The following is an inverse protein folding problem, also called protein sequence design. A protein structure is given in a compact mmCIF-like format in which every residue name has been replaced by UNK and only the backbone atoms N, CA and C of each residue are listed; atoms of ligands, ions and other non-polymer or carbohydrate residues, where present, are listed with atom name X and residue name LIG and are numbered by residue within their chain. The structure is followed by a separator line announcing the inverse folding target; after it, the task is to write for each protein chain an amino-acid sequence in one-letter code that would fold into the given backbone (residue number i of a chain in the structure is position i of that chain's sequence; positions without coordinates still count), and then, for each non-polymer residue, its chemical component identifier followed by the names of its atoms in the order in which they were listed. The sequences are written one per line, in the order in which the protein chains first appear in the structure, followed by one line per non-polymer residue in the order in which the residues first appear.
data_IF_065157234369
#
_entry.id   IF_065157234369
#
_cell.length_a   1.000
_cell.length_b   1.000
_cell.length_c   1.000
_cell.angle_alpha   90.00
_cell.angle_beta   90.00
_cell.angle_gamma   90.00
#
_symmetry.space_group_name_H-M   'P 1'
#
loop_
_entity.id
_entity.type
_entity.pdbx_description
1 polymer ?
#
# COMPACT_ATOMS: atom_id res chain seq x y z
N UNK A 1 -7.86 -10.98 12.38
CA UNK A 1 -6.62 -10.56 12.26
C UNK A 1 -6.49 -9.53 11.37
N UNK A 2 -6.96 -9.88 9.86
CA UNK A 2 -6.95 -8.85 8.86
C UNK A 2 -8.03 -7.56 9.08
N UNK A 3 -8.61 -7.64 10.39
CA UNK A 3 -9.97 -6.46 10.49
C UNK A 3 -9.36 -5.57 11.44
N UNK A 4 -7.97 -5.77 11.58
CA UNK A 4 -7.16 -4.82 13.08
C UNK A 4 -5.93 -3.85 12.49
N UNK A 5 -5.33 -4.62 11.37
CA UNK A 5 -4.34 -4.57 10.78
C UNK A 5 -4.23 -3.77 9.62
N UNK A 6 -5.31 -3.60 8.90
CA UNK A 6 -5.56 -3.23 7.72
C UNK A 6 -5.63 -1.82 7.37
N UNK A 7 -4.73 -1.38 6.67
CA UNK A 7 -4.82 0.12 6.54
C UNK A 7 -6.41 0.99 6.03
N UNK A 8 -6.73 0.11 5.65
CA UNK A 8 -8.29 0.39 4.66
C UNK A 8 -9.41 -0.03 5.49
N UNK A 9 -9.18 -0.49 6.80
CA UNK A 9 -10.27 -1.14 7.56
C UNK A 9 -10.01 0.52 8.88
N UNK A 10 -9.31 0.60 8.84
CA UNK A 10 -8.19 2.04 9.85
C UNK A 10 -9.14 3.51 9.57
N UNK A 11 -9.11 3.23 7.76
CA UNK A 11 -9.28 4.63 7.10
C UNK A 11 -10.91 4.63 7.44
N UNK A 12 -11.78 3.57 6.73
CA UNK A 12 -13.57 3.69 7.01
C UNK A 12 -13.37 3.71 8.63
N UNK A 13 -12.63 3.62 9.44
CA UNK A 13 -13.30 3.75 10.97
C UNK A 13 -13.26 5.27 11.17
N UNK A 14 -11.74 6.16 10.81
CA UNK A 14 -11.81 7.71 11.13
C UNK A 14 -12.72 8.24 9.95
N UNK A 15 -13.26 7.99 8.90
CA UNK A 15 -14.44 8.64 8.08
C UNK A 15 -15.49 8.47 8.74
N UNK A 16 -16.27 7.45 9.53
CA UNK A 16 -17.01 7.05 10.57
C UNK A 16 -17.19 8.13 11.63
N UNK A 17 -16.10 8.18 12.33
CA UNK A 17 -16.09 9.63 13.39
C UNK A 17 -15.96 10.51 12.64
N UNK A 18 -15.50 11.35 11.99
CA UNK A 18 -15.77 12.74 10.79
C UNK A 18 -16.64 12.74 10.71
N UNK A 19 -17.85 11.79 10.65
CA UNK A 19 -18.91 12.07 10.65
C UNK A 19 -20.38 12.59 11.59
N UNK A 20 -19.59 11.07 12.53
CA UNK A 20 -19.95 11.55 14.02
C UNK A 20 -19.72 13.38 14.76
N UNK A 21 -18.03 13.37 14.41
CA UNK A 21 -18.13 14.96 14.80
C UNK A 21 -19.15 15.86 13.86
N UNK A 22 -19.69 15.52 12.93
CA UNK A 22 -20.03 16.95 11.70
C UNK A 22 -21.49 16.44 12.24
N UNK A 23 -22.09 15.63 12.94
CA UNK A 23 -23.53 15.68 13.40
C UNK A 23 -23.33 16.47 14.71
N UNK A 24 -22.49 15.94 15.47
CA UNK A 24 -22.18 17.33 16.84
C UNK A 24 -21.79 18.46 16.56
N UNK A 25 -21.41 18.61 15.38
CA UNK A 25 -21.03 20.07 14.89
C UNK A 25 -22.37 20.40 13.98
N UNK A 26 -23.34 19.99 13.65
CA UNK A 26 -24.51 20.41 13.23
C UNK A 26 -25.80 20.63 14.29
N UNK A 27 -25.33 19.83 15.70
CA UNK A 27 -26.22 19.78 16.57
C UNK A 27 -25.51 21.21 17.57
N UNK A 28 -24.54 21.59 17.73
CA UNK A 28 -24.20 22.52 18.18
C UNK A 28 -24.86 24.61 17.52
N UNK A 29 -25.38 23.98 16.02
CA UNK A 29 -25.62 25.22 15.58
C UNK A 29 -26.92 25.33 16.41
N UNK A 30 -27.57 24.85 17.26
CA UNK A 30 -28.79 25.37 17.80
C UNK A 30 -28.10 25.72 19.37
N UNK A 31 -26.53 26.34 19.44
CA UNK A 31 -26.47 26.29 20.56
C UNK A 31 -25.82 27.89 20.01
N UNK A 32 -25.98 29.41 21.14
CA UNK A 32 -25.49 30.36 20.60
C UNK A 32 -23.40 30.77 20.23
N UNK A 33 -23.17 31.74 19.40
CA UNK A 33 -21.95 31.29 18.54
C UNK A 33 -21.56 32.64 19.39
N UNK A 34 -20.55 32.54 20.20
CA UNK A 34 -19.95 33.59 20.67
C UNK A 34 -18.45 33.45 20.12
N UNK A 35 -18.24 35.00 19.63
CA UNK A 35 -17.13 35.88 18.37
C UNK A 35 -16.66 36.74 19.43
N UNK A 36 -14.88 36.80 19.21
CA UNK A 36 -14.67 37.74 20.12
C UNK A 36 -13.35 38.47 18.71
N UNK A 37 -13.13 39.60 18.75
CA UNK A 37 -12.37 40.20 17.74
C UNK A 37 -12.00 41.02 18.12
N UNK A 38 -10.05 41.45 18.42
CA UNK A 38 -9.22 42.52 18.28
C UNK A 38 -8.57 43.13 17.16
N UNK A 39 -9.16 44.60 17.19
CA UNK A 39 -8.68 45.00 15.32
C UNK A 39 -8.01 46.49 16.19
N UNK A 40 -6.27 46.82 15.63
CA UNK A 40 -5.45 47.52 15.84
C UNK A 40 -5.92 48.57 14.46
N UNK A 41 -5.70 49.54 14.17
CA UNK A 41 -6.57 50.87 13.64
C UNK A 41 -5.14 51.80 13.85
N UNK A 42 -4.44 52.08 12.94
CA UNK A 42 -3.68 53.26 12.46
C UNK A 42 -3.97 53.75 11.38
N UNK A 43 -4.70 55.17 11.59
CA UNK A 43 -5.17 55.42 10.96
C UNK A 43 -4.41 57.36 10.34
N UNK A 44 -3.90 58.02 9.64
CA UNK A 44 -3.71 59.61 9.60
C UNK A 44 -4.52 59.65 8.40
N UNK A 45 -4.62 61.44 8.59
CA UNK A 45 -6.38 62.38 8.46
C UNK A 45 -5.08 62.78 6.70
N UNK A 46 -4.14 62.49 7.33
CA UNK A 46 -3.27 62.99 5.72
C UNK A 46 -2.37 62.45 5.05
N UNK A 47 -2.30 61.59 3.64
CA UNK A 47 -1.45 61.06 2.92
C UNK A 47 0.09 61.52 2.81
N UNK A 48 -0.21 63.12 3.34
CA UNK A 48 1.41 63.08 2.81
C UNK A 48 2.26 64.46 3.36
N UNK A 49 1.34 64.52 4.71
CA UNK A 49 1.68 65.69 5.60
C UNK A 49 2.16 65.19 6.63
N UNK A 50 3.81 65.17 7.84
CA UNK A 50 4.17 65.19 8.92
C UNK A 50 3.47 65.57 10.20
N UNK A 51 2.19 65.78 10.20
CA UNK A 51 1.49 65.89 11.07
C UNK A 51 1.48 64.76 11.94
N UNK A 52 2.27 64.29 13.08
CA UNK A 52 2.41 63.52 13.77
C UNK A 52 1.38 63.08 14.75
N UNK A 53 0.22 63.10 14.48
CA UNK A 53 -1.26 62.40 15.16
C UNK A 53 -1.47 61.10 14.76
N UNK A 54 -0.47 60.19 14.70
CA UNK A 54 -1.18 58.96 14.25
C UNK A 54 -2.61 58.27 15.32
N UNK A 55 -3.45 58.28 15.15
CA UNK A 55 -4.22 57.90 15.97
C UNK A 55 -4.35 56.29 15.80
N UNK A 56 -3.66 55.68 16.71
CA UNK A 56 -3.46 54.33 17.14
C UNK A 56 -5.03 54.04 18.06
N UNK A 57 -5.95 53.62 17.14
CA UNK A 57 -6.98 53.29 17.74
C UNK A 57 -6.84 51.54 18.22
N UNK A 58 -7.49 50.90 19.26
CA UNK A 58 -7.63 49.70 19.41
C UNK A 58 -9.13 49.54 19.94
N UNK A 59 -9.62 48.04 18.95
CA UNK A 59 -11.37 48.00 19.37
C UNK A 59 -11.25 46.83 19.39
N UNK A 60 -11.77 46.48 20.58
CA UNK A 60 -12.28 44.75 21.18
C UNK A 60 -13.14 44.92 21.03
N UNK A 61 -14.22 43.51 20.19
CA UNK A 61 -15.68 43.84 20.31
C UNK A 61 -15.68 42.30 20.48
N UNK A 62 -16.91 41.72 21.23
CA UNK A 62 -17.13 40.23 21.38
C UNK A 62 -18.46 40.50 20.90
N UNK A 63 -19.45 39.44 20.38
CA UNK A 63 -20.45 39.32 19.68
C UNK A 63 -21.04 37.97 20.33
N UNK A 64 -22.38 37.74 20.42
CA UNK A 64 -23.05 36.66 20.31
C UNK A 64 -23.91 36.67 19.95
N UNK A 65 -24.29 35.05 18.95
CA UNK A 65 -25.47 35.31 18.24
C UNK A 65 -26.16 34.09 18.22
N UNK A 66 -27.46 34.21 18.55
CA UNK A 66 -28.07 33.15 18.89
C UNK A 66 -29.54 33.10 18.07
N UNK A 67 -30.28 32.11 17.30
CA UNK A 67 -31.12 31.84 16.72
C UNK A 67 -31.98 31.29 17.79
N UNK A 68 -33.12 31.65 17.87
CA UNK A 68 -34.15 31.40 18.46
C UNK A 68 -35.29 30.61 18.00
N UNK A 69 -35.50 30.69 16.64
CA UNK A 69 -36.44 30.62 15.83
C UNK A 69 -36.05 30.16 14.37
N UNK A 70 -35.85 29.26 13.78
CA UNK A 70 -34.85 28.93 12.27
C UNK A 70 -35.69 28.29 11.16
N UNK A 71 -37.27 28.19 11.49
CA UNK A 71 -38.23 27.16 11.01
C UNK A 71 -37.67 26.24 10.89
N UNK A 72 -36.85 25.26 11.56
CA UNK A 72 -36.46 23.76 11.97
C UNK A 72 -34.87 23.31 11.03
N UNK A 73 -34.72 24.87 10.28
CA UNK A 73 -33.76 24.70 9.06
C UNK A 73 -32.72 23.63 9.89
N UNK A 74 -32.23 24.14 11.11
CA UNK A 74 -30.50 23.37 11.77
C UNK A 74 -31.57 21.91 12.16
N UNK A 75 -32.94 21.33 12.63
CA UNK A 75 -32.81 20.21 12.89
C UNK A 75 -33.18 19.12 11.42
N UNK A 76 -33.41 20.00 10.33
CA UNK A 76 -33.17 19.24 9.29
C UNK A 76 -31.56 19.45 9.20
N UNK A 77 -30.53 19.89 8.82
CA UNK A 77 -29.25 20.03 8.74
C UNK A 77 -28.88 18.76 9.78
N UNK A 78 -29.17 18.89 11.10
CA UNK A 78 -28.93 17.56 11.73
C UNK A 78 -29.43 16.16 11.57
N UNK A 79 -30.62 16.15 10.57
CA UNK A 79 -31.15 14.94 10.23
C UNK A 79 -30.40 14.52 8.93
N UNK A 80 -29.90 15.50 8.30
CA UNK A 80 -28.98 15.26 7.25
C UNK A 80 -27.59 14.73 7.49
N UNK A 81 -27.10 15.30 8.24
CA UNK A 81 -25.85 14.91 9.00
C UNK A 81 -25.98 13.34 9.72
N UNK A 82 -26.87 12.68 10.06
CA UNK A 82 -27.32 11.53 10.72
C UNK A 82 -27.38 10.60 9.85
N UNK A 83 -28.39 11.06 8.36
CA UNK A 83 -27.70 10.16 7.35
C UNK A 83 -26.99 9.61 6.79
N UNK A 84 -26.04 11.04 6.92
CA UNK A 84 -24.10 10.76 6.32
C UNK A 84 -23.76 9.64 7.20
N UNK A 85 -24.39 10.16 8.58
CA UNK A 85 -23.25 9.15 9.74
C UNK A 85 -23.56 7.68 9.28
N UNK A 86 -24.91 6.84 9.33
CA UNK A 86 -25.50 6.08 8.66
C UNK A 86 -24.53 5.66 7.86
N UNK A 87 -24.81 6.46 6.49
CA UNK A 87 -23.85 6.54 5.08
C UNK A 87 -22.36 5.82 5.52
N UNK A 88 -22.01 6.17 6.48
CA UNK A 88 -20.24 5.55 6.47
C UNK A 88 -20.34 4.98 7.36
N UNK A 89 -21.13 4.07 8.54
CA UNK A 89 -21.53 2.71 9.01
C UNK A 89 -21.84 2.43 8.40
N UNK A 90 -22.43 2.25 7.68
CA UNK A 90 -22.67 1.15 6.16
C UNK A 90 -21.64 0.76 5.12
N UNK A 91 -21.01 2.32 4.69
CA UNK A 91 -19.41 1.88 4.34
C UNK A 91 -18.52 1.29 5.05
N UNK A 92 -18.49 1.45 6.12
CA UNK A 92 -17.38 0.52 7.10
C UNK A 92 -17.67 -0.64 7.19
N UNK A 93 -19.17 -0.98 7.20
CA UNK A 93 -19.79 -2.61 7.10
C UNK A 93 -19.24 -3.08 5.62
N UNK A 94 -19.21 -2.78 4.75
CA UNK A 94 -18.90 -3.13 3.73
C UNK A 94 -17.91 -3.16 3.36
N UNK A 95 -16.85 -2.47 3.62
CA UNK A 95 -15.50 -2.60 4.02
C UNK A 95 -15.12 -3.89 4.63
N UNK A 96 -15.66 -3.85 5.84
CA UNK A 96 -15.23 -5.29 6.49
C UNK A 96 -15.43 -6.33 5.86
N UNK A 97 -16.63 -6.51 5.20
CA UNK A 97 -17.10 -8.01 4.53
C UNK A 97 -16.30 -7.79 3.28
N UNK A 98 -15.97 -6.80 2.34
CA UNK A 98 -14.71 -6.93 1.34
C UNK A 98 -13.68 -8.10 2.04
N UNK A 99 -12.77 -7.14 3.06
CA UNK A 99 -11.93 -7.53 3.80
C UNK A 99 -11.74 -8.81 4.04
N UNK A 100 -13.32 -9.45 4.50
CA UNK A 100 -13.36 -11.16 4.60
C UNK A 100 -13.40 -11.53 3.79
N UNK A 101 -13.65 -11.36 2.14
CA UNK A 101 -14.44 -11.66 1.33
C UNK A 101 -12.32 -11.96 0.31
N UNK A 102 -12.20 -11.08 0.67
CA UNK A 102 -10.38 -10.87 0.05
C UNK A 102 -9.33 -12.23 0.91
N UNK A 103 -9.65 -11.85 2.05
CA UNK A 103 -8.99 -12.90 3.09
C UNK A 103 -9.47 -14.30 2.52
N UNK A 104 -11.04 -14.63 2.77
CA UNK A 104 -10.84 -15.89 1.93
C UNK A 104 -10.56 -16.22 0.69
N UNK A 105 -11.14 -15.21 -0.21
CA UNK A 105 -10.02 -15.85 -1.76
C UNK A 105 -9.28 -15.87 -2.00
N UNK A 106 -8.20 -15.28 -0.89
CA UNK A 106 -7.06 -15.02 -1.38
C UNK A 106 -6.35 -16.47 -0.69
N UNK A 107 -7.23 -17.19 0.36
CA UNK A 107 -7.09 -18.48 1.56
C UNK A 107 -7.21 -19.46 0.35
N UNK A 108 -8.17 -19.44 -0.67
CA UNK A 108 -9.21 -20.45 -1.50
C UNK A 108 -7.63 -20.32 -2.37
N UNK A 109 -7.30 -19.48 -2.91
CA UNK A 109 -6.28 -19.40 -4.06
C UNK A 109 -4.67 -20.40 -4.11
N UNK A 110 -4.09 -19.75 -2.33
CA UNK A 110 -2.84 -20.77 -1.96
C UNK A 110 -3.08 -21.86 -2.04
N UNK A 111 -4.51 -22.16 -1.19
CA UNK A 111 -4.91 -23.69 -1.35
C UNK A 111 -5.22 -24.84 -2.58
N UNK A 112 -5.46 -23.85 -3.25
CA UNK A 112 -5.87 -24.62 -4.98
C UNK A 112 -4.36 -24.21 -5.52
N UNK A 113 -3.70 -23.67 -5.54
CA UNK A 113 -2.10 -23.68 -6.13
C UNK A 113 -1.43 -24.47 -5.07
N UNK A 114 -1.44 -25.04 -4.36
CA UNK A 114 -0.57 -26.15 -3.50
C UNK A 114 -1.24 -27.09 -3.82
N UNK A 115 -2.48 -27.92 -4.82
CA UNK A 115 -3.04 -28.62 -5.07
C UNK A 115 -2.28 -28.79 -6.46
N UNK A 116 -2.54 -27.71 -7.18
CA UNK A 116 -2.04 -27.57 -8.52
C UNK A 116 -0.34 -28.01 -8.64
N UNK A 117 0.40 -27.68 -7.49
CA UNK A 117 1.88 -28.46 -6.96
C UNK A 117 2.19 -30.31 -7.49
N UNK A 118 1.06 -30.50 -5.99
CA UNK A 118 0.72 -32.40 -6.53
C UNK A 118 0.67 -32.40 -7.90
N UNK A 119 -0.51 -32.02 -8.24
CA UNK A 119 -0.92 -32.57 -9.69
C UNK A 119 0.31 -32.37 -10.86
N UNK A 120 0.94 -31.29 -10.75
CA UNK A 120 1.94 -30.74 -11.94
C UNK A 120 3.14 -31.77 -11.15
N UNK A 121 3.54 -31.83 -10.14
CA UNK A 121 4.97 -32.74 -9.39
C UNK A 121 4.61 -34.44 -10.24
N UNK A 122 3.31 -34.84 -10.56
CA UNK A 122 3.00 -36.07 -10.55
C UNK A 122 2.86 -35.70 -12.61
N UNK A 123 2.27 -35.23 -13.07
CA UNK A 123 2.63 -35.14 -14.30
C UNK A 123 4.18 -34.69 -14.93
N UNK A 124 5.14 -34.24 -14.02
CA UNK A 124 6.78 -34.04 -14.10
C UNK A 124 6.72 -35.60 -14.45
N UNK A 125 6.50 -36.58 -13.06
CA UNK A 125 6.97 -37.69 -13.08
C UNK A 125 6.57 -38.80 -14.11
N UNK A 126 5.46 -38.45 -14.49
CA UNK A 126 5.02 -39.06 -15.64
C UNK A 126 5.58 -38.86 -17.17
N UNK A 127 5.63 -37.46 -17.32
CA UNK A 127 6.67 -37.20 -18.61
C UNK A 127 8.05 -37.70 -18.67
N UNK A 128 8.80 -37.72 -17.48
CA UNK A 128 9.42 -38.53 -17.19
C UNK A 128 9.89 -39.74 -17.33
N UNK A 129 9.15 -40.45 -16.99
CA UNK A 129 8.69 -42.40 -17.65
C UNK A 129 8.51 -42.20 -19.26
N UNK A 130 7.50 -41.58 -19.92
CA UNK A 130 7.35 -41.42 -20.96
C UNK A 130 8.21 -41.04 -21.80
N UNK A 131 9.41 -40.12 -21.65
CA UNK A 131 10.56 -40.08 -21.99
C UNK A 131 11.67 -41.29 -21.99
N UNK A 132 11.79 -42.01 -20.53
CA UNK A 132 12.47 -43.23 -20.34
C UNK A 132 12.01 -44.50 -21.53
N UNK A 133 10.86 -44.47 -21.42
CA UNK A 133 10.50 -45.75 -22.62
C UNK A 133 10.46 -45.37 -24.03
N UNK A 134 10.35 -43.76 -24.24
CA UNK A 134 10.71 -43.19 -25.83
C UNK A 134 12.54 -44.04 -26.37
N UNK A 135 13.20 -43.46 -25.15
CA UNK A 135 14.54 -43.90 -25.31
C UNK A 135 15.18 -45.20 -25.09
N UNK A 136 14.47 -45.92 -24.55
CA UNK A 136 15.06 -47.06 -24.45
C UNK A 136 14.29 -48.13 -25.75
N UNK A 137 12.95 -47.47 -26.25
CA UNK A 137 12.61 -48.04 -27.72
C UNK A 137 13.26 -47.85 -28.78
N UNK A 138 13.86 -46.38 -29.05
CA UNK A 138 14.76 -45.87 -29.71
C UNK A 138 15.85 -46.48 -30.13
N UNK A 139 16.87 -46.97 -28.74
CA UNK A 139 17.97 -47.25 -28.62
C UNK A 139 17.67 -49.10 -28.67
N UNK A 140 16.58 -49.63 -28.54
CA UNK A 140 16.31 -51.40 -29.05
C UNK A 140 15.90 -51.50 -30.57
N UNK A 141 15.62 -50.08 -31.30
CA UNK A 141 15.71 -49.61 -32.61
C UNK A 141 14.06 -50.06 -33.26
N UNK A 142 12.72 -50.22 -32.40
CA UNK A 142 11.84 -49.79 -32.25
C UNK A 142 11.12 -48.84 -32.10
N UNK A 143 11.75 -48.14 -31.68
CA UNK A 143 11.19 -46.72 -31.33
C UNK A 143 11.76 -45.32 -32.12
N UNK A 144 11.06 -44.42 -32.98
CA UNK A 144 11.68 -43.50 -33.63
C UNK A 144 12.33 -42.02 -33.19
N UNK A 145 13.68 -41.30 -33.64
CA UNK A 145 14.08 -40.26 -32.97
C UNK A 145 12.90 -39.29 -32.65
N UNK A 146 12.01 -38.99 -33.67
CA UNK A 146 10.55 -38.38 -33.70
C UNK A 146 9.94 -38.36 -32.22
N UNK A 147 9.82 -39.57 -31.68
CA UNK A 147 9.25 -40.09 -30.14
C UNK A 147 9.98 -39.73 -29.24
N UNK A 148 11.20 -39.80 -29.18
CA UNK A 148 12.29 -39.40 -28.26
C UNK A 148 12.26 -37.80 -28.43
N UNK A 149 12.00 -36.97 -29.16
CA UNK A 149 11.99 -35.63 -29.15
C UNK A 149 10.59 -34.66 -28.83
N UNK A 150 9.46 -35.79 -29.10
CA UNK A 150 8.30 -35.26 -28.62
C UNK A 150 8.29 -35.51 -26.92
N UNK A 151 8.29 -36.44 -26.71
CA UNK A 151 8.35 -37.06 -24.90
C UNK A 151 9.57 -35.93 -24.66
N UNK A 152 10.58 -35.48 -24.88
CA UNK A 152 11.53 -34.36 -24.14
C UNK A 152 10.95 -33.10 -24.01
N UNK A 153 10.04 -32.62 -25.81
CA UNK A 153 9.42 -31.59 -25.36
C UNK A 153 8.14 -31.37 -24.19
N UNK A 154 7.24 -32.41 -23.92
CA UNK A 154 6.64 -32.86 -23.09
C UNK A 154 7.03 -33.24 -21.70
N UNK A 155 8.03 -33.60 -21.31
CA UNK A 155 8.87 -33.28 -19.96
C UNK A 155 9.20 -32.37 -20.05
N UNK A 156 9.82 -31.47 -20.80
CA UNK A 156 10.39 -29.84 -20.75
C UNK A 156 9.39 -28.94 -20.22
N UNK A 157 7.71 -29.38 -21.15
CA UNK A 157 6.46 -28.33 -20.77
C UNK A 157 6.16 -28.60 -19.43
N UNK A 158 6.06 -29.91 -19.00
CA UNK A 158 5.89 -30.25 -17.85
C UNK A 158 6.36 -29.84 -16.82
N UNK A 159 7.97 -29.52 -16.69
CA UNK A 159 8.34 -28.92 -15.96
C UNK A 159 8.41 -27.29 -15.75
N UNK A 160 8.25 -26.64 -16.97
CA UNK A 160 7.49 -26.09 -17.14
C UNK A 160 6.43 -25.35 -15.89
N UNK A 161 5.65 -26.08 -16.29
CA UNK A 161 4.09 -26.03 -16.18
C UNK A 161 4.42 -26.63 -14.29
N UNK A 162 5.09 -27.10 -13.92
CA UNK A 162 5.64 -26.99 -12.32
C UNK A 162 6.17 -25.82 -12.06
N UNK A 163 6.95 -25.88 -12.48
CA UNK A 163 7.68 -24.18 -11.59
C UNK A 163 6.67 -22.84 -11.61
N UNK A 164 5.94 -23.09 -12.44
CA UNK A 164 4.63 -22.41 -12.94
C UNK A 164 4.25 -22.14 -11.78
N UNK A 165 3.36 -23.55 -11.32
CA UNK A 165 2.60 -23.48 -9.98
C UNK A 165 3.10 -23.28 -8.70
N UNK A 166 4.93 -23.53 -8.76
CA UNK A 166 5.30 -23.53 -7.69
C UNK A 166 5.85 -22.08 -7.49
N UNK A 167 5.75 -21.00 -8.39
CA UNK A 167 5.68 -19.44 -8.59
C UNK A 167 4.34 -18.66 -7.99
N UNK A 168 3.33 -19.72 -8.15
CA UNK A 168 1.87 -19.33 -7.93
C UNK A 168 1.51 -19.11 -6.84
N UNK A 169 2.01 -20.61 -6.13
CA UNK A 169 2.10 -20.66 -4.64
C UNK A 169 2.64 -19.32 -3.99
N UNK A 170 3.65 -19.00 -4.46
CA UNK A 170 4.31 -18.18 -3.43
C UNK A 170 3.72 -16.86 -3.87
N UNK A 171 3.30 -16.31 -4.97
CA UNK A 171 2.53 -14.92 -5.17
C UNK A 171 1.02 -15.55 -4.22
N UNK A 172 0.37 -16.12 -4.52
CA UNK A 172 -0.88 -16.77 -3.61
C UNK A 172 -0.56 -16.83 -2.07
N UNK A 173 0.17 -16.76 -1.66
CA UNK A 173 1.11 -16.48 -0.03
C UNK A 173 1.59 -15.38 0.20
N UNK A 174 2.02 -14.21 -0.86
CA UNK A 174 1.83 -13.62 -0.11
C UNK A 174 0.90 -12.31 -0.49
N UNK A 175 0.09 -13.17 -1.54
CA UNK A 175 -1.02 -12.08 -1.28
C UNK A 175 -1.91 -12.16 0.04
N UNK A 176 -2.00 -13.39 0.40
CA UNK A 176 -2.67 -13.75 1.64
C UNK A 176 -2.24 -12.86 2.63
N UNK A 177 -0.61 -12.98 2.79
CA UNK A 177 -0.18 -12.33 3.68
C UNK A 177 -0.54 -10.59 3.51
N UNK A 178 -0.53 -10.12 2.38
CA UNK A 178 -1.24 -8.90 1.76
C UNK A 178 -2.69 -8.97 2.56
N UNK A 179 -3.72 -9.82 2.38
CA UNK A 179 -5.02 -9.58 2.88
C UNK A 179 -5.34 -9.77 4.00
N UNK A 180 -4.30 -10.34 4.90
CA UNK A 180 -4.66 -10.37 5.99
C UNK A 180 -4.01 -9.15 6.84
N UNK A 181 -3.33 -8.36 6.32
CA UNK A 181 -2.61 -6.99 7.32
C UNK A 181 -1.37 -7.31 7.72
N UNK A 182 -0.56 -8.43 7.38
CA UNK A 182 0.43 -8.95 7.39
C UNK A 182 1.52 -8.14 6.53
N UNK A 183 2.50 -7.21 7.37
CA UNK A 183 3.48 -6.90 6.18
C UNK A 183 4.56 -8.11 5.50
N UNK A 184 4.41 -8.62 4.18
CA UNK A 184 4.23 -9.22 3.50
C UNK A 184 6.11 -9.43 3.80
N UNK A 185 5.95 -10.83 5.16
CA UNK A 185 7.57 -11.02 4.87
C UNK A 185 7.91 -12.12 3.78
N UNK A 186 8.21 -11.12 2.75
CA UNK A 186 8.79 -11.53 1.72
C UNK A 186 10.55 -11.92 2.29
N UNK A 187 10.68 -12.77 2.90
CA UNK A 187 12.22 -13.39 3.01
C UNK A 187 13.25 -12.56 1.89
N UNK A 188 13.05 -12.46 0.77
CA UNK A 188 13.20 -11.80 -0.45
C UNK A 188 14.22 -10.78 -0.14
N UNK A 189 13.77 -9.67 0.70
CA UNK A 189 13.82 -8.36 0.82
C UNK A 189 15.03 -8.75 2.24
N UNK A 190 15.40 -9.43 2.62
CA UNK A 190 16.16 -10.20 3.72
C UNK A 190 17.68 -10.22 3.04
N UNK A 191 17.07 -11.71 1.97
CA UNK A 191 18.20 -11.65 1.51
C UNK A 191 19.30 -11.00 0.47
N UNK A 192 18.82 -9.93 0.26
CA UNK A 192 19.53 -8.56 -0.69
C UNK A 192 20.41 -8.18 0.12
N UNK A 193 19.65 -7.97 1.59
CA UNK A 193 20.61 -7.48 2.67
C UNK A 193 21.72 -8.29 3.61
N UNK A 194 21.70 -9.66 3.65
CA UNK A 194 22.21 -10.49 3.71
C UNK A 194 23.78 -10.27 2.86
N UNK A 195 23.72 -9.84 1.67
CA UNK A 195 24.53 -10.21 0.51
C UNK A 195 25.87 -9.23 1.25
N UNK A 196 25.24 -7.58 0.98
CA UNK A 196 25.66 -6.61 1.39
C UNK A 196 26.47 -6.34 2.70
N UNK A 197 25.84 -7.62 3.71
CA UNK A 197 26.68 -7.57 4.79
C UNK A 197 27.61 -8.93 4.86
N UNK A 198 28.63 -9.26 4.27
CA UNK A 198 29.39 -10.28 4.40
C UNK A 198 29.28 -11.22 5.72
N UNK A 199 28.80 -11.73 6.27
CA UNK A 199 28.02 -12.33 7.40
C UNK A 199 27.62 -13.16 7.64
N UNK A 200 28.16 -14.66 7.49
CA UNK A 200 28.14 -16.19 7.62
C UNK A 200 26.81 -16.49 8.14
N UNK A 201 25.64 -17.29 7.47
CA UNK A 201 24.21 -17.82 7.53
C UNK A 201 23.59 -18.47 8.90
N UNK A 202 24.40 -18.27 9.81
CA UNK A 202 23.97 -19.01 11.47
C UNK A 202 23.96 -17.89 11.68
N UNK A 203 23.69 -16.44 11.53
CA UNK A 203 23.38 -15.17 12.41
C UNK A 203 21.96 -15.18 11.75
N UNK A 204 21.91 -15.21 10.75
CA UNK A 204 20.46 -14.84 9.82
C UNK A 204 19.55 -16.09 10.33
N UNK A 205 19.90 -16.83 11.27
CA UNK A 205 19.19 -18.28 11.42
C UNK A 205 18.33 -17.64 13.07
N UNK A 206 19.37 -17.26 13.62
CA UNK A 206 18.64 -16.48 14.97
C UNK A 206 18.39 -15.57 15.11
N UNK A 207 18.04 -14.38 14.10
CA UNK A 207 18.08 -13.11 13.77
C UNK A 207 16.30 -13.30 13.31
N UNK A 208 15.83 -14.86 12.44
CA UNK A 208 14.88 -15.13 11.95
C UNK A 208 13.66 -15.94 13.24
N UNK A 209 14.28 -15.90 15.05
CA UNK A 209 13.34 -16.61 15.27
C UNK A 209 12.43 -15.28 16.50
N UNK A 210 11.27 -15.43 16.06
CA UNK A 210 9.89 -14.56 16.50
C UNK A 210 10.33 -14.32 17.79
N UNK A 211 10.70 -13.08 18.55
CA UNK A 211 10.13 -12.61 19.71
C UNK A 211 8.90 -12.28 20.10
N UNK A 212 7.84 -12.80 21.07
CA UNK A 212 6.96 -12.62 21.27
C UNK A 212 6.12 -10.85 21.78
N UNK A 213 7.23 -10.31 22.12
CA UNK A 213 7.23 -9.33 22.34
C UNK A 213 7.78 -8.05 21.76
N UNK A 214 7.37 -7.97 20.97
CA UNK A 214 7.23 -6.24 19.35
C UNK A 214 6.12 -5.87 19.74
N UNK A 215 5.70 -5.19 20.59
CA UNK A 215 4.62 -4.24 21.04
C UNK A 215 5.58 -2.81 20.56
N UNK A 216 4.83 -2.10 19.38
CA UNK A 216 5.48 -0.82 18.53
C UNK A 216 5.67 0.26 19.14
N UNK A 217 7.08 0.52 20.05
CA UNK A 217 7.17 1.72 20.70
C UNK A 217 8.34 2.11 19.99
N UNK A 218 7.90 2.95 18.77
CA UNK A 218 8.88 3.47 18.20
C UNK A 218 10.19 4.10 19.11
N UNK A 219 11.28 4.32 19.02
CA UNK A 219 12.35 4.40 20.22
C UNK A 219 12.61 5.93 19.80
N UNK A 220 11.85 6.65 20.77
CA UNK A 220 11.65 8.45 20.75
C UNK A 220 13.89 9.21 20.36
N UNK A 221 14.28 7.98 19.67
CA UNK A 221 15.43 8.62 19.81
C UNK A 221 16.29 7.89 18.42
N UNK A 222 15.95 7.45 17.36
CA UNK A 222 16.80 6.87 16.40
C UNK A 222 16.97 8.50 15.29
N UNK A 223 18.11 8.70 15.43
CA UNK A 223 18.17 9.83 14.38
C UNK A 223 18.33 9.31 12.96
N UNK A 224 17.33 10.65 12.19
CA UNK A 224 16.92 10.87 11.45
C UNK A 224 18.02 10.13 10.54
N UNK A 225 18.37 9.40 9.16
CA UNK A 225 19.12 8.99 8.31
C UNK A 225 19.50 10.52 7.59
N UNK A 226 20.89 11.14 7.55
CA UNK A 226 21.20 12.53 7.38
C UNK A 226 20.89 12.47 5.74
N UNK A 227 20.09 13.28 5.43
CA UNK A 227 19.65 13.45 3.56
C UNK A 227 21.17 13.50 3.01
N UNK A 228 20.76 12.58 2.15
CA UNK A 228 21.95 12.44 0.92
C UNK A 228 22.61 13.75 0.84
N UNK A 229 23.39 14.14 0.44
CA UNK A 229 23.75 15.74 -0.14
C UNK A 229 23.25 15.91 -1.60
N UNK A 230 22.19 16.63 -2.14
CA UNK A 230 21.74 17.22 -3.41
C UNK A 230 23.40 17.04 -3.85
N UNK A 231 23.25 15.85 -5.66
CA UNK A 231 24.21 15.98 -6.02
C UNK A 231 24.79 16.70 -7.30
N UNK A 232 26.05 16.91 -7.38
CA UNK A 232 26.31 18.41 -7.55
C UNK A 232 25.80 18.73 -9.11
N UNK A 233 26.16 20.27 -9.72
CA UNK A 233 25.76 20.41 -10.75
C UNK A 233 26.41 19.32 -11.47
N UNK A 234 27.87 18.88 -11.63
CA UNK A 234 28.42 18.21 -12.46
C UNK A 234 27.87 16.76 -13.00
N UNK A 235 27.50 16.64 -11.34
CA UNK A 235 27.01 14.59 -11.58
C UNK A 235 25.47 15.12 -12.35
N UNK A 236 24.75 15.73 -12.09
CA UNK A 236 23.29 15.96 -12.48
C UNK A 236 23.84 16.39 -13.93
N UNK A 237 24.50 16.94 -14.33
CA UNK A 237 24.60 17.34 -16.20
C UNK A 237 25.62 16.01 -16.64
N UNK A 238 26.41 15.28 -15.87
CA UNK A 238 26.80 13.90 -16.54
C UNK A 238 25.83 12.80 -16.36
N UNK A 239 24.53 12.86 -15.71
CA UNK A 239 23.77 11.92 -15.71
C UNK A 239 22.57 12.01 -16.60
N UNK A 240 22.30 13.52 -17.53
CA UNK A 240 21.52 14.34 -18.22
C UNK A 240 22.12 13.28 -19.76
N UNK A 241 23.55 13.64 -19.92
CA UNK A 241 24.48 13.76 -21.41
C UNK A 241 24.22 11.69 -21.18
N UNK A 242 24.53 11.15 -19.99
CA UNK A 242 24.39 9.35 -20.54
C UNK A 242 22.69 9.27 -20.70
N UNK A 243 21.70 10.13 -20.13
CA UNK A 243 20.46 9.41 -20.54
C UNK A 243 20.23 10.03 -22.12
N UNK A 244 20.79 11.27 -22.69
CA UNK A 244 20.18 11.70 -23.86
C UNK A 244 21.29 10.61 -24.84
N UNK A 245 22.53 9.82 -24.70
CA UNK A 245 23.52 8.94 -25.26
C UNK A 245 22.71 7.66 -25.27
N UNK A 246 21.86 7.58 -24.69
CA UNK A 246 21.05 6.07 -24.21
C UNK A 246 19.71 6.41 -25.33
N UNK A 247 19.48 7.61 -25.31
CA UNK A 247 18.05 7.58 -25.89
C UNK A 247 18.87 7.93 -27.48
N UNK A 248 19.36 8.28 -27.96
CA UNK A 248 20.07 8.42 -28.94
C UNK A 248 20.57 7.08 -29.34
N UNK A 249 21.04 6.27 -29.21
CA UNK A 249 21.54 4.97 -29.71
C UNK A 249 20.29 4.33 -29.67
N UNK A 250 19.33 4.23 -29.00
CA UNK A 250 17.97 3.88 -29.06
C UNK A 250 17.31 3.81 -30.23
N UNK A 251 17.07 5.41 -30.69
CA UNK A 251 16.67 5.91 -31.96
C UNK A 251 17.40 5.69 -33.13
N UNK A 252 18.53 5.22 -33.14
CA UNK A 252 19.72 4.88 -34.31
C UNK A 252 19.18 3.09 -34.42
N UNK A 253 18.83 2.43 -33.05
CA UNK A 253 18.46 0.95 -33.40
C UNK A 253 17.18 1.06 -33.81
N UNK A 254 16.36 1.43 -34.07
CA UNK A 254 14.94 1.54 -34.15
C UNK A 254 14.61 2.40 -35.93
N UNK A 255 15.55 2.78 -36.58
CA UNK A 255 15.88 3.23 -37.78
C UNK A 255 16.43 2.69 -38.96
N UNK A 256 16.87 1.40 -38.14
CA UNK A 256 17.12 0.10 -38.87
C UNK A 256 16.04 -0.84 -39.47
#
# INVERSE_FOLDING_TARGET
YGLVYRADAAAAHYTVKQAEAAVEQAAAANLPTLNAAATRSIAGEHAFKNSMQAKDMWTLGLSATWGIFDNEATTAQVHEAKAKLRKAEEALAATNERIRLDVHTAYLNLRAAEQNIDTTEKAVKQAEEDYNIARVRYNAGVGTNLEVMRSSDNLTTARTNYATALYRYNTSKAALDNAMGVPVDLDAMQYRRVIDHGKRARAAREAAVLHEDALLETPKGAQVRPAEPAPTAEEAAASIERVRAANAAYEMTMAK
#
